data_IF_806373330108
#
_entry.id   IF_806373330108
#
_cell.length_a   1.000
_cell.length_b   1.000
_cell.length_c   1.000
_cell.angle_alpha   90.00
_cell.angle_beta   90.00
_cell.angle_gamma   90.00
#
_symmetry.space_group_name_H-M   'P 1'
#
loop_
_entity.id
_entity.type
_entity.pdbx_description
1 polymer ?
#
# COMPACT_ATOMS: atom_id res chain seq x y z
N UNK A 1 -27.88 -6.04 -5.27
CA UNK A 1 -27.78 -4.26 -5.07
C UNK A 1 -26.27 -4.28 -4.04
N UNK A 2 -25.93 -4.99 -3.12
CA UNK A 2 -25.04 -5.19 -1.83
C UNK A 2 -23.47 -5.45 -2.80
N UNK A 3 -23.19 -5.68 -3.90
CA UNK A 3 -21.91 -6.14 -4.28
C UNK A 3 -21.38 -5.02 -5.25
N UNK A 4 -21.93 -3.92 -5.86
CA UNK A 4 -21.56 -2.89 -6.49
C UNK A 4 -21.12 -1.66 -5.12
N UNK A 5 -21.47 -1.64 -4.33
CA UNK A 5 -21.34 -0.85 -3.25
C UNK A 5 -19.89 -1.18 -2.16
N UNK A 6 -19.88 -2.52 -2.43
CA UNK A 6 -18.91 -3.27 -1.75
C UNK A 6 -17.60 -2.58 -2.51
N UNK A 7 -17.35 -3.15 -4.19
CA UNK A 7 -17.12 -2.78 -5.10
C UNK A 7 -16.23 -1.26 -4.94
N UNK A 8 -17.25 -0.42 -4.90
CA UNK A 8 -17.01 0.83 -4.84
C UNK A 8 -16.13 1.15 -3.94
N UNK A 9 -16.61 0.57 -2.44
CA UNK A 9 -15.87 0.95 -1.16
C UNK A 9 -14.35 0.85 -1.53
N UNK A 10 -13.81 -0.84 -2.06
CA UNK A 10 -12.71 -1.29 -2.09
C UNK A 10 -12.05 -0.46 -3.17
N UNK A 11 -12.74 0.01 -4.06
CA UNK A 11 -11.73 1.20 -5.39
C UNK A 11 -11.50 2.48 -4.74
N UNK A 12 -12.58 3.00 -3.78
CA UNK A 12 -11.97 4.57 -3.09
C UNK A 12 -10.91 4.18 -2.15
N UNK A 13 -10.85 3.03 -1.60
CA UNK A 13 -9.52 2.76 -0.85
C UNK A 13 -8.44 3.10 -1.60
N UNK A 14 -8.00 1.77 -2.47
CA UNK A 14 -7.09 1.61 -3.44
C UNK A 14 -6.61 3.55 -4.18
N UNK A 15 -7.67 3.97 -4.80
CA UNK A 15 -7.54 5.19 -5.02
C UNK A 15 -6.70 6.55 -3.78
N UNK A 16 -7.53 6.52 -2.22
CA UNK A 16 -7.05 6.58 -1.25
C UNK A 16 -5.31 6.07 -0.87
N UNK A 17 -4.50 4.70 -1.05
CA UNK A 17 -3.41 5.03 -0.94
C UNK A 17 -2.43 5.14 -1.87
N UNK A 18 -3.61 5.31 -3.49
CA UNK A 18 -2.20 5.47 -4.44
C UNK A 18 -2.39 6.88 -4.68
N UNK A 19 -3.15 8.13 -4.04
CA UNK A 19 -2.83 9.64 -3.77
C UNK A 19 -1.97 9.64 -2.46
N UNK A 20 -1.97 8.75 -1.52
CA UNK A 20 -1.38 9.16 -0.22
C UNK A 20 0.35 8.66 -0.74
N UNK A 21 0.59 7.74 -1.73
CA UNK A 21 2.15 7.58 -2.51
C UNK A 21 2.28 8.74 -2.69
N UNK A 22 1.52 9.17 -3.73
CA UNK A 22 1.71 10.51 -4.63
C UNK A 22 2.00 11.80 -3.80
N UNK A 23 1.32 11.67 -2.49
CA UNK A 23 1.75 13.04 -1.94
C UNK A 23 3.24 12.85 -1.10
N UNK A 24 3.11 11.80 -0.85
CA UNK A 24 4.76 11.27 0.05
C UNK A 24 5.86 11.44 -1.19
N UNK A 25 5.84 10.74 -2.52
CA UNK A 25 6.79 10.76 -3.28
C UNK A 25 6.90 11.93 -4.27
N UNK A 26 5.95 13.03 -4.28
CA UNK A 26 5.80 13.90 -5.07
C UNK A 26 5.64 13.17 -6.61
N UNK A 27 5.44 12.32 -6.90
CA UNK A 27 5.06 11.95 -7.50
C UNK A 27 3.64 11.80 -8.72
N UNK A 28 3.20 11.89 -10.40
CA UNK A 28 2.24 12.27 -10.37
C UNK A 28 1.24 10.52 -10.15
N UNK A 29 0.10 10.52 -10.03
CA UNK A 29 -1.09 9.93 -9.86
C UNK A 29 -2.24 9.46 -10.57
N UNK A 30 -2.57 8.55 -11.49
CA UNK A 30 -3.87 8.65 -12.52
C UNK A 30 -3.43 7.30 -13.93
N UNK A 31 -3.93 6.99 -14.33
CA UNK A 31 -3.85 5.95 -15.78
C UNK A 31 -3.01 6.89 -16.56
N UNK A 32 -1.88 5.46 -16.72
CA UNK A 32 -0.84 5.50 -17.31
C UNK A 32 0.65 6.37 -17.09
N UNK A 33 0.02 6.74 -15.47
CA UNK A 33 1.16 7.59 -14.38
C UNK A 33 1.95 6.56 -13.46
N UNK A 34 3.10 7.13 -13.33
CA UNK A 34 4.02 5.87 -12.25
C UNK A 34 3.47 5.38 -10.91
N UNK A 35 2.22 5.98 -10.93
CA UNK A 35 1.55 5.35 -9.26
C UNK A 35 0.12 5.40 -10.07
N UNK A 36 -0.76 4.14 -10.09
CA UNK A 36 -2.13 3.83 -10.57
C UNK A 36 -2.76 2.91 -9.80
N UNK A 37 -3.85 3.10 -9.39
CA UNK A 37 -4.97 2.37 -8.67
C UNK A 37 -5.63 1.41 -9.79
N UNK A 38 -5.18 -0.08 -9.74
CA UNK A 38 -5.77 -0.94 -10.59
C UNK A 38 -7.00 -0.76 -10.80
N UNK A 39 -7.52 -1.47 -12.30
CA UNK A 39 -8.48 -1.59 -12.37
C UNK A 39 -9.85 -3.09 -12.42
N UNK A 40 -10.52 -2.90 -12.16
CA UNK A 40 -11.29 -3.80 -11.36
C UNK A 40 -10.97 -4.89 -12.30
N UNK A 41 -10.58 -6.09 -11.32
CA UNK A 41 -10.56 -7.57 -12.29
C UNK A 41 -9.47 -8.10 -13.45
N UNK A 42 -8.31 -7.29 -12.78
CA UNK A 42 -7.30 -7.41 -13.49
C UNK A 42 -6.06 -7.92 -11.98
N UNK A 43 -5.26 -9.19 -12.30
CA UNK A 43 -4.44 -9.94 -11.11
C UNK A 43 -3.24 -9.34 -11.21
N UNK A 44 -3.28 -9.38 -9.57
CA UNK A 44 -1.85 -8.80 -9.17
C UNK A 44 -2.52 -7.84 -8.26
N UNK A 45 -0.75 -6.94 -7.52
CA UNK A 45 -1.30 -6.05 -6.61
C UNK A 45 -2.22 -5.00 -7.10
N UNK A 46 -2.86 -4.17 -5.61
CA UNK A 46 -4.05 -3.22 -5.88
C UNK A 46 -3.44 -2.00 -6.62
N UNK A 47 -2.31 -1.31 -6.32
CA UNK A 47 -1.65 -0.73 -6.34
C UNK A 47 -0.33 -0.57 -7.44
N UNK A 48 -0.09 -0.47 -8.66
CA UNK A 48 0.71 -0.53 -9.55
C UNK A 48 1.96 0.82 -9.32
N UNK A 49 3.19 0.57 -9.29
CA UNK A 49 4.41 1.40 -9.02
C UNK A 49 5.32 1.04 -10.47
N UNK A 50 5.96 2.27 -11.09
CA UNK A 50 6.64 2.35 -12.04
C UNK A 50 7.90 3.15 -11.49
N UNK A 51 8.82 2.66 -12.36
CA UNK A 51 10.22 3.69 -12.20
C UNK A 51 10.13 3.85 -10.66
N UNK A 52 10.64 5.22 -10.74
CA UNK A 52 11.18 5.99 -9.11
C UNK A 52 10.09 5.59 -8.32
N UNK A 53 8.75 5.56 -8.66
CA UNK A 53 7.75 4.99 -7.83
C UNK A 53 7.59 4.04 -7.09
N UNK A 54 8.30 3.12 -7.49
CA UNK A 54 9.01 1.85 -7.05
C UNK A 54 10.39 1.58 -6.03
N UNK A 55 10.97 2.30 -6.75
CA UNK A 55 11.97 2.95 -5.99
C UNK A 55 11.98 3.72 -4.45
N UNK A 56 11.26 4.37 -4.33
CA UNK A 56 11.07 5.06 -3.28
C UNK A 56 9.87 4.79 -2.39
N UNK A 57 9.32 3.99 -2.54
CA UNK A 57 7.73 3.21 -2.30
C UNK A 57 7.73 1.60 -2.39
N UNK A 58 8.69 0.77 -1.72
CA UNK A 58 9.22 -0.88 -2.55
C UNK A 58 8.40 -1.47 -1.82
N UNK A 59 6.75 -1.40 -1.82
CA UNK A 59 5.45 -1.96 -1.65
C UNK A 59 5.05 -2.74 -2.58
N UNK A 60 4.33 -4.09 -2.08
CA UNK A 60 3.41 -4.42 -3.05
C UNK A 60 1.74 -4.70 -2.24
N UNK A 61 1.79 -3.64 -2.69
CA UNK A 61 -0.39 -3.06 -1.94
C UNK A 61 -1.13 -4.12 -2.40
N UNK A 62 -1.59 -4.15 -1.22
CA UNK A 62 -3.37 -4.83 -1.28
C UNK A 62 -4.22 -4.22 -0.12
N UNK A 63 -5.68 -3.98 -0.62
CA UNK A 63 -6.08 -3.02 0.22
C UNK A 63 -7.51 -3.58 0.19
N UNK A 64 -8.28 -4.17 1.32
CA UNK A 64 -9.04 -4.95 1.53
C UNK A 64 -10.16 -3.73 2.23
N UNK A 65 -11.13 -3.43 2.06
CA UNK A 65 -12.35 -2.51 2.71
C UNK A 65 -13.52 -3.43 2.67
N UNK A 66 -13.62 -4.40 4.25
CA UNK A 66 -14.62 -4.79 4.37
C UNK A 66 -15.05 -4.51 5.80
N UNK A 67 -16.54 -4.97 6.50
CA UNK A 67 -16.59 -5.05 7.12
C UNK A 67 -16.23 -6.17 8.82
N UNK A 68 -16.22 -7.41 7.98
CA UNK A 68 -15.86 -8.29 8.41
C UNK A 68 -14.39 -8.56 7.69
N UNK A 69 -13.27 -9.08 8.99
CA UNK A 69 -11.84 -8.89 8.76
C UNK A 69 -11.44 -10.77 8.77
N UNK A 70 -10.70 -11.30 7.73
CA UNK A 70 -10.28 -12.18 7.54
C UNK A 70 -8.84 -12.02 7.14
N UNK A 71 -8.16 -11.48 8.56
CA UNK A 71 -6.79 -11.11 8.54
C UNK A 71 -5.78 -12.05 7.87
N UNK A 72 -5.70 -13.79 8.06
CA UNK A 72 -4.99 -14.83 7.84
C UNK A 72 -5.03 -14.77 6.31
N UNK A 73 -6.27 -14.51 5.84
CA UNK A 73 -6.52 -14.97 4.11
C UNK A 73 -6.36 -13.51 3.62
N UNK A 74 -6.21 -12.48 4.19
CA UNK A 74 -5.96 -11.44 3.34
C UNK A 74 -4.12 -11.50 3.38
N UNK A 75 -3.21 -11.54 4.30
CA UNK A 75 -2.26 -11.15 4.73
C UNK A 75 -1.54 -12.45 3.54
N UNK A 76 -2.65 -13.64 3.89
CA UNK A 76 -1.69 -14.84 2.82
C UNK A 76 -1.81 -13.96 1.26
N UNK A 77 -3.15 -13.52 0.88
CA UNK A 77 -3.37 -12.75 -0.21
C UNK A 77 -1.93 -11.66 -0.83
N UNK A 78 -1.96 -10.75 -0.05
CA UNK A 78 -0.80 -9.76 -0.08
C UNK A 78 0.66 -10.49 -0.10
N UNK A 79 0.99 -11.61 0.61
CA UNK A 79 1.80 -12.68 0.04
C UNK A 79 2.07 -13.00 -1.08
N UNK A 80 0.71 -13.56 -1.35
CA UNK A 80 0.78 -14.27 -2.82
C UNK A 80 1.28 -13.59 -4.36
N UNK A 81 0.84 -12.39 -3.65
CA UNK A 81 0.96 -10.78 -4.68
C UNK A 81 1.90 -10.21 -4.86
N UNK A 82 3.01 -10.49 -3.66
CA UNK A 82 4.05 -9.60 -3.63
C UNK A 82 5.28 -9.88 -4.47
N UNK A 83 5.62 -8.64 -5.26
CA UNK A 83 6.59 -8.58 -6.40
C UNK A 83 8.17 -8.79 -5.77
N UNK A 84 8.72 -9.57 -6.68
CA UNK A 84 10.14 -9.33 -6.02
C UNK A 84 11.10 -8.36 -5.92
N UNK A 85 11.15 -8.13 -4.67
CA UNK A 85 12.61 -6.99 -4.33
C UNK A 85 11.38 -6.17 -3.34
N UNK A 86 10.40 -6.32 -3.22
CA UNK A 86 9.23 -5.31 -2.19
C UNK A 86 8.84 -5.99 -1.32
N UNK A 87 8.64 -4.96 -0.08
CA UNK A 87 7.88 -5.89 1.23
C UNK A 87 6.52 -5.95 0.48
N UNK A 88 5.56 -6.84 1.44
CA UNK A 88 4.06 -6.72 0.83
C UNK A 88 3.49 -5.88 2.30
N UNK A 89 2.30 -4.99 1.80
CA UNK A 89 1.87 -3.91 2.28
C UNK A 89 0.47 -4.29 2.22
N UNK A 90 -0.50 -4.49 3.21
CA UNK A 90 -1.68 -4.52 3.46
C UNK A 90 -2.54 -3.29 4.13
N UNK A 91 -3.70 -2.57 3.46
CA UNK A 91 -4.06 -1.59 3.95
C UNK A 91 -5.67 -2.27 4.20
N UNK A 92 -6.44 -2.14 5.36
CA UNK A 92 -7.84 -2.06 5.96
C UNK A 92 -8.93 -1.17 6.07
N UNK A 93 -9.95 -1.37 5.49
CA UNK A 93 -10.84 -0.43 6.13
C UNK A 93 -12.02 -1.29 6.98
N UNK A 94 -13.29 -0.53 7.41
CA UNK A 94 -14.31 -0.78 7.66
C UNK A 94 -14.99 0.73 8.00
N UNK A 95 -16.49 0.66 7.64
CA UNK A 95 -17.48 1.77 7.86
C UNK A 95 -16.91 2.88 9.12
N UNK A 96 -16.76 4.05 9.08
CA UNK A 96 -16.32 4.60 10.40
C UNK A 96 -15.35 4.16 11.23
N UNK A 97 -14.72 4.02 10.41
CA UNK A 97 -13.03 3.63 10.96
C UNK A 97 -11.77 3.86 10.41
N UNK A 98 -11.08 4.41 10.86
CA UNK A 98 -9.64 4.60 10.24
C UNK A 98 -9.52 3.40 9.26
N UNK A 99 -8.34 4.10 8.81
CA UNK A 99 -7.13 3.22 7.67
C UNK A 99 -6.39 2.63 8.31
N UNK A 100 -5.83 1.16 8.19
CA UNK A 100 -4.95 0.62 9.38
C UNK A 100 -4.18 -0.28 8.02
N UNK A 101 -2.70 -0.47 8.52
CA UNK A 101 -1.63 -0.76 8.01
C UNK A 101 -0.98 -2.11 8.80
N UNK A 102 -0.93 -3.37 7.80
CA UNK A 102 -0.57 -4.48 8.17
C UNK A 102 0.69 -4.94 7.04
N UNK A 103 1.67 -5.16 7.69
CA UNK A 103 3.10 -5.95 7.49
C UNK A 103 3.69 -6.65 8.03
N UNK A 104 4.79 -7.51 7.68
CA UNK A 104 5.83 -8.08 8.62
C UNK A 104 6.33 -7.07 9.65
N UNK A 105 6.72 -7.71 10.65
CA UNK A 105 7.10 -7.41 11.75
C UNK A 105 8.60 -6.29 11.81
N UNK A 106 9.64 -7.61 10.58
CA UNK A 106 10.84 -7.57 10.35
C UNK A 106 10.97 -6.16 9.57
N UNK A 107 10.18 -6.28 8.16
CA UNK A 107 9.90 -5.31 7.01
C UNK A 107 9.80 -3.67 7.97
N UNK A 108 8.87 -3.66 9.00
CA UNK A 108 8.80 -2.62 10.00
C UNK A 108 9.82 -1.94 10.85
N UNK A 109 10.57 -2.88 11.43
CA UNK A 109 12.05 -2.88 12.25
C UNK A 109 12.85 -1.93 10.99
N UNK A 110 13.14 -2.86 10.10
CA UNK A 110 14.32 -2.16 9.25
C UNK A 110 13.75 -0.98 8.96
N UNK A 111 12.80 -1.08 8.35
CA UNK A 111 12.30 0.83 8.21
C UNK A 111 12.12 1.84 9.25
N UNK A 112 12.11 1.36 10.57
CA UNK A 112 12.02 2.20 11.45
C UNK A 112 14.01 2.59 11.78
N UNK A 113 14.63 1.22 11.87
CA UNK A 113 16.07 1.80 11.73
C UNK A 113 16.76 2.57 10.74
N UNK A 114 16.25 2.24 9.20
CA UNK A 114 16.32 3.54 8.15
C UNK A 114 15.79 4.74 8.59
N UNK A 115 14.86 5.20 9.26
CA UNK A 115 14.17 6.33 9.48
C UNK A 115 15.28 7.39 10.76
N UNK A 116 15.74 5.93 12.02
CA UNK A 116 16.73 6.37 12.98
C UNK A 116 18.32 7.06 12.22
N UNK A 117 18.57 6.31 11.28
CA UNK A 117 20.16 6.60 10.25
C UNK A 117 19.87 8.07 9.79
N UNK A 118 18.64 8.23 9.32
CA UNK A 118 18.44 9.18 8.67
C UNK A 118 18.44 10.17 9.56
N UNK A 119 17.27 10.53 10.44
CA UNK A 119 16.81 11.36 11.34
C UNK A 119 18.30 12.07 12.39
N UNK A 120 19.01 10.69 13.27
CA UNK A 120 19.27 10.58 14.38
C UNK A 120 21.08 10.88 14.24
N UNK A 121 21.42 10.26 13.11
CA UNK A 121 22.89 9.66 12.63
C UNK A 121 23.52 10.90 11.41
N UNK A 122 22.36 11.76 11.02
CA UNK A 122 22.52 12.56 9.95
C UNK A 122 22.75 14.09 10.57
N UNK A 123 22.20 14.12 11.93
CA UNK A 123 22.16 15.09 12.71
C UNK A 123 23.92 15.45 13.66
N UNK A 124 24.74 13.72 13.72
CA UNK A 124 26.21 13.69 14.46
C UNK A 124 27.00 14.23 13.42
N UNK A 125 26.38 14.39 12.01
CA UNK A 125 27.62 14.73 11.29
C UNK A 125 27.61 15.84 10.16
N UNK A 126 26.60 16.83 10.85
CA UNK A 126 26.46 18.36 10.26
C UNK A 126 26.67 18.87 11.40
#
# INVERSE_FOLDING_TARGET
MKTSSAKAKGRKLQQWVAKKISEITGLPCGKDELIESREMGQTGVDIKLYGDAKEMFPFSVEAKYQETWSLPAWIKDAKDNQAKGTDWLLFIKKNFHEEIVIMDAVAFFDLYEQYIQFVFRGKKNG
#
